data_IF_369788708430
#
_entry.id   IF_369788708430
#
_cell.length_a   1.000
_cell.length_b   1.000
_cell.length_c   1.000
_cell.angle_alpha   90.00
_cell.angle_beta   90.00
_cell.angle_gamma   90.00
#
_symmetry.space_group_name_H-M   'P 1'
#
loop_
_entity.id
_entity.type
_entity.pdbx_description
1 polymer ?
#
# COMPACT_ATOMS: atom_id res chain seq x y z
N UNK A 1 -47.53 -23.38 -78.08
CA UNK A 1 -46.21 -22.47 -77.52
C UNK A 1 -45.52 -23.85 -76.13
N UNK A 2 -44.49 -23.99 -76.25
CA UNK A 2 -43.61 -24.60 -75.33
C UNK A 2 -43.29 -24.39 -73.47
N UNK A 3 -44.06 -23.73 -73.02
CA UNK A 3 -43.34 -23.16 -71.38
C UNK A 3 -41.56 -24.07 -71.18
N UNK A 4 -41.34 -23.26 -71.27
CA UNK A 4 -39.83 -23.83 -70.27
C UNK A 4 -39.79 -23.67 -68.84
N UNK A 5 -40.30 -24.78 -67.89
CA UNK A 5 -40.10 -24.29 -66.62
C UNK A 5 -38.50 -24.30 -66.12
N UNK A 6 -37.93 -23.28 -65.63
CA UNK A 6 -36.87 -22.62 -65.24
C UNK A 6 -36.60 -23.59 -63.64
N UNK A 7 -35.76 -24.59 -63.33
CA UNK A 7 -35.54 -25.36 -62.33
C UNK A 7 -34.67 -24.10 -60.88
N UNK A 8 -35.15 -23.59 -59.99
CA UNK A 8 -34.58 -22.70 -59.38
C UNK A 8 -33.26 -23.32 -58.52
N UNK A 9 -32.29 -22.68 -58.16
CA UNK A 9 -31.64 -23.18 -57.01
C UNK A 9 -31.79 -23.63 -56.29
N UNK A 10 -31.14 -24.89 -55.84
CA UNK A 10 -30.91 -25.39 -54.28
C UNK A 10 -30.76 -24.59 -53.56
N UNK A 11 -31.54 -24.36 -52.44
CA UNK A 11 -30.96 -24.06 -51.06
C UNK A 11 -29.50 -24.51 -50.44
N UNK A 12 -28.67 -23.65 -50.13
CA UNK A 12 -27.98 -24.39 -49.19
C UNK A 12 -27.76 -24.54 -48.11
N UNK A 13 -28.02 -26.52 -48.18
CA UNK A 13 -28.22 -26.49 -46.21
C UNK A 13 -26.86 -25.97 -45.82
N UNK A 14 -27.51 -25.73 -44.69
CA UNK A 14 -26.58 -25.14 -43.53
C UNK A 14 -26.20 -26.23 -42.63
N UNK A 15 -25.35 -26.41 -42.36
CA UNK A 15 -24.66 -26.90 -41.26
C UNK A 15 -25.43 -26.37 -40.03
N UNK A 16 -26.37 -27.16 -39.23
CA UNK A 16 -26.43 -26.45 -37.80
C UNK A 16 -25.13 -27.40 -37.07
N UNK A 17 -24.65 -26.50 -35.68
CA UNK A 17 -23.50 -26.74 -34.99
C UNK A 17 -24.50 -28.65 -34.13
N UNK A 18 -23.57 -29.24 -33.65
CA UNK A 18 -24.20 -30.24 -33.02
C UNK A 18 -24.21 -30.03 -31.61
N UNK A 19 -24.90 -30.30 -31.23
CA UNK A 19 -24.76 -30.91 -29.18
C UNK A 19 -23.85 -31.10 -28.70
N UNK A 20 -23.47 -31.84 -29.29
CA UNK A 20 -21.66 -32.06 -28.46
C UNK A 20 -20.84 -30.98 -28.76
N UNK A 21 -20.61 -30.12 -30.14
CA UNK A 21 -20.11 -29.44 -29.96
C UNK A 21 -19.73 -28.31 -28.73
N UNK A 22 -21.37 -27.48 -29.26
CA UNK A 22 -21.90 -26.40 -28.32
C UNK A 22 -20.99 -26.72 -26.57
N UNK A 23 -21.84 -28.33 -26.21
CA UNK A 23 -21.47 -28.72 -24.93
C UNK A 23 -19.67 -28.53 -24.61
N UNK A 24 -19.10 -28.95 -25.23
CA UNK A 24 -17.84 -28.68 -24.92
C UNK A 24 -17.14 -27.39 -24.58
N UNK A 25 -17.68 -26.61 -25.79
CA UNK A 25 -17.47 -25.35 -25.48
C UNK A 25 -17.78 -24.59 -23.75
N UNK A 26 -19.32 -24.78 -23.63
CA UNK A 26 -19.60 -24.06 -22.75
C UNK A 26 -18.92 -24.90 -21.09
N UNK A 27 -18.40 -26.20 -21.32
CA UNK A 27 -17.46 -26.62 -20.48
C UNK A 27 -16.05 -25.80 -20.30
N UNK A 28 -15.99 -25.94 -21.62
CA UNK A 28 -14.20 -25.06 -21.35
C UNK A 28 -14.53 -23.54 -20.83
N UNK A 29 -15.94 -23.23 -21.39
CA UNK A 29 -15.49 -21.33 -20.77
C UNK A 29 -15.95 -21.41 -19.00
N UNK A 30 -16.67 -22.42 -18.72
CA UNK A 30 -17.05 -22.80 -17.57
C UNK A 30 -15.93 -22.92 -16.63
N UNK A 31 -14.89 -23.63 -17.35
CA UNK A 31 -13.35 -23.71 -16.29
C UNK A 31 -12.69 -22.84 -16.87
N UNK A 32 -12.69 -22.22 -17.54
CA UNK A 32 -11.69 -21.18 -17.85
C UNK A 32 -12.38 -19.45 -16.90
N UNK A 33 -13.71 -19.55 -16.67
CA UNK A 33 -14.01 -18.76 -15.59
C UNK A 33 -13.73 -19.06 -14.42
N UNK A 34 -13.97 -20.18 -13.76
CA UNK A 34 -13.27 -21.18 -12.80
C UNK A 34 -12.11 -20.59 -12.33
N UNK A 35 -11.18 -20.76 -13.08
CA UNK A 35 -9.54 -21.06 -13.13
C UNK A 35 -9.63 -19.36 -12.89
N UNK A 36 -9.98 -17.86 -13.90
CA UNK A 36 -10.30 -16.79 -13.09
C UNK A 36 -9.78 -15.92 -12.01
N UNK A 37 -11.29 -16.98 -11.38
CA UNK A 37 -11.87 -16.31 -10.18
C UNK A 37 -11.01 -17.20 -9.67
N UNK A 38 -10.30 -18.25 -9.52
CA UNK A 38 -9.07 -18.97 -8.01
C UNK A 38 -7.95 -18.55 -8.27
N UNK A 39 -7.08 -17.49 -9.78
CA UNK A 39 -6.34 -16.95 -9.81
C UNK A 39 -6.10 -15.26 -9.18
N UNK A 40 -7.38 -14.74 -9.61
CA UNK A 40 -7.33 -13.28 -8.79
C UNK A 40 -7.49 -13.88 -7.41
N UNK A 41 -8.05 -14.40 -6.34
CA UNK A 41 -7.72 -14.82 -5.30
C UNK A 41 -6.74 -15.36 -4.71
N UNK A 42 -5.61 -15.91 -5.70
CA UNK A 42 -4.19 -16.08 -5.31
C UNK A 42 -3.60 -14.86 -4.79
N UNK A 43 -3.61 -14.44 -6.28
CA UNK A 43 -3.09 -12.81 -6.00
C UNK A 43 -3.33 -11.89 -5.20
N UNK A 44 -4.31 -11.76 -4.65
CA UNK A 44 -4.69 -10.77 -3.57
C UNK A 44 -4.23 -11.60 -2.50
N UNK A 45 -4.20 -12.91 -1.93
CA UNK A 45 -3.03 -13.44 -0.86
C UNK A 45 -1.99 -12.99 -0.96
N UNK A 46 -1.64 -13.39 -2.29
CA UNK A 46 -0.04 -12.93 -2.41
C UNK A 46 0.09 -11.47 -2.23
N UNK A 47 -0.42 -10.54 -2.60
CA UNK A 47 0.05 -9.14 -2.57
C UNK A 47 -0.18 -9.12 -0.96
N UNK A 48 -1.02 -9.44 -0.19
CA UNK A 48 -1.41 -9.18 1.15
C UNK A 48 -0.14 -10.37 2.03
N UNK A 49 0.58 -10.97 1.68
CA UNK A 49 1.34 -11.47 2.20
C UNK A 49 3.16 -11.11 1.67
N UNK A 50 3.16 -10.25 0.61
CA UNK A 50 4.07 -9.68 0.59
C UNK A 50 4.39 -8.21 1.43
N UNK A 51 2.83 -7.22 1.43
CA UNK A 51 2.82 -6.51 2.77
C UNK A 51 3.20 -6.80 4.29
N UNK A 52 3.33 -7.70 4.18
CA UNK A 52 3.47 -8.53 6.13
C UNK A 52 4.33 -8.87 6.16
N UNK A 53 5.34 -9.51 4.98
CA UNK A 53 6.89 -9.83 5.40
C UNK A 53 7.75 -8.39 5.27
N UNK A 54 7.05 -7.20 4.42
CA UNK A 54 7.64 -6.00 4.64
C UNK A 54 7.73 -5.59 5.57
N UNK A 55 6.70 -5.16 6.38
CA UNK A 55 6.61 -4.85 7.65
C UNK A 55 7.57 -5.42 8.53
N UNK A 56 7.44 -7.02 8.49
CA UNK A 56 8.06 -8.16 9.61
C UNK A 56 9.62 -7.58 9.57
N UNK A 57 9.92 -7.65 7.97
CA UNK A 57 11.42 -7.01 7.92
C UNK A 57 11.60 -5.73 8.18
N UNK A 58 11.38 -4.89 8.45
CA UNK A 58 11.05 -3.17 9.02
C UNK A 58 11.44 -3.42 10.30
N UNK A 59 9.98 -4.09 11.53
CA UNK A 59 10.21 -4.28 12.30
C UNK A 59 11.07 -5.02 13.16
N UNK A 60 11.95 -5.93 11.97
CA UNK A 60 12.94 -6.82 12.75
C UNK A 60 14.35 -5.81 12.86
N UNK A 61 14.46 -5.13 11.38
CA UNK A 61 15.71 -4.29 11.30
C UNK A 61 15.45 -3.23 12.19
N UNK A 62 14.10 -2.44 12.80
CA UNK A 62 13.96 -1.53 13.70
C UNK A 62 14.67 -2.35 15.11
N UNK A 63 13.95 -3.47 15.91
CA UNK A 63 14.29 -4.08 16.81
C UNK A 63 15.66 -4.41 17.02
N UNK A 64 16.55 -5.28 15.72
CA UNK A 64 18.13 -5.25 15.65
C UNK A 64 18.54 -3.96 16.15
N UNK A 65 18.66 -2.78 14.89
CA UNK A 65 19.22 -1.58 15.20
C UNK A 65 19.51 -1.26 16.53
N UNK A 66 17.99 -1.17 17.29
CA UNK A 66 17.88 -0.67 18.94
C UNK A 66 19.14 -1.50 19.47
N UNK A 67 18.52 -2.89 19.54
CA UNK A 67 19.12 -3.61 20.23
C UNK A 67 20.91 -3.52 20.06
N UNK A 68 21.12 -2.90 18.94
CA UNK A 68 22.71 -3.32 18.52
C UNK A 68 23.49 -1.51 19.04
N UNK A 69 22.80 -0.42 19.00
CA UNK A 69 22.66 0.63 18.90
C UNK A 69 22.15 1.36 20.71
N UNK A 70 21.32 0.59 21.17
CA UNK A 70 20.74 1.56 22.26
C UNK A 70 19.76 2.84 22.37
N UNK A 71 19.37 2.79 20.38
CA UNK A 71 18.83 4.52 20.17
C UNK A 71 18.05 3.98 18.99
N UNK A 72 16.70 5.17 18.17
CA UNK A 72 16.38 4.73 17.96
C UNK A 72 17.46 4.79 16.46
N UNK A 73 16.55 3.37 15.29
CA UNK A 73 17.05 4.46 13.61
C UNK A 73 16.25 5.79 13.39
N UNK A 74 17.34 6.64 12.76
CA UNK A 74 16.46 7.80 12.37
C UNK A 74 17.20 8.91 13.89
N UNK A 75 17.05 8.81 14.80
CA UNK A 75 17.21 9.41 16.37
C UNK A 75 18.55 9.36 16.24
N UNK A 76 19.41 8.34 15.69
CA UNK A 76 20.72 8.30 16.57
C UNK A 76 22.36 9.15 16.45
N UNK A 77 22.32 9.33 17.16
CA UNK A 77 23.23 10.49 17.69
C UNK A 77 24.80 10.27 17.25
N UNK A 78 24.64 9.10 16.95
CA UNK A 78 26.35 8.50 16.67
C UNK A 78 26.64 8.34 15.09
N UNK A 79 25.35 8.53 14.09
CA UNK A 79 24.93 7.87 13.12
C UNK A 79 26.56 8.34 12.31
N UNK A 80 27.04 9.71 12.12
CA UNK A 80 28.06 10.30 11.35
C UNK A 80 29.25 9.25 11.39
N UNK A 81 29.06 9.00 12.99
CA UNK A 81 31.21 8.79 13.25
C UNK A 81 30.61 7.03 13.55
N UNK A 82 29.47 6.52 13.36
CA UNK A 82 29.63 5.08 13.13
C UNK A 82 29.05 4.59 12.32
N UNK A 83 28.53 4.95 11.37
CA UNK A 83 27.57 4.75 9.76
C UNK A 83 27.73 5.61 9.29
N UNK A 84 28.97 6.46 9.19
CA UNK A 84 29.27 6.84 8.50
C UNK A 84 27.86 8.15 7.52
N UNK A 85 27.03 8.20 7.69
CA UNK A 85 25.90 9.15 7.29
C UNK A 85 25.87 10.55 7.80
N UNK A 86 24.92 11.28 6.72
CA UNK A 86 25.72 12.55 6.20
C UNK A 86 25.46 13.32 7.73
N UNK A 87 24.42 13.29 8.49
CA UNK A 87 24.07 14.05 9.40
C UNK A 87 23.86 13.18 10.39
N UNK A 88 23.82 13.34 12.15
CA UNK A 88 23.01 12.78 13.41
C UNK A 88 21.80 13.10 13.74
N UNK A 89 21.43 11.69 14.25
CA UNK A 89 19.76 12.58 15.19
C UNK A 89 20.14 13.23 16.39
N UNK A 90 19.00 13.54 17.54
CA UNK A 90 19.13 13.88 18.39
C UNK A 90 19.53 13.18 19.95
N UNK A 91 18.70 12.03 19.29
CA UNK A 91 18.93 11.37 20.37
C UNK A 91 17.76 11.21 21.58
N UNK A 92 17.14 12.30 21.54
CA UNK A 92 15.65 12.67 22.13
C UNK A 92 14.57 11.23 22.66
N UNK A 93 15.09 10.86 21.27
CA UNK A 93 13.48 9.29 21.53
C UNK A 93 12.66 9.41 20.76
N UNK A 94 12.81 10.56 19.75
CA UNK A 94 11.05 10.72 18.70
C UNK A 94 12.38 10.75 17.72
N UNK A 95 11.49 10.70 16.13
CA UNK A 95 11.43 11.22 15.05
C UNK A 95 11.35 12.19 14.21
N UNK A 96 12.17 13.01 14.31
CA UNK A 96 11.36 14.56 14.35
C UNK A 96 10.78 14.33 12.69
N UNK A 97 9.56 14.72 12.27
CA UNK A 97 9.02 15.21 11.25
C UNK A 97 9.89 15.86 10.07
N UNK A 98 10.15 17.03 10.98
CA UNK A 98 11.11 17.91 9.93
C UNK A 98 12.59 18.26 10.40
N UNK A 99 12.79 17.04 10.35
CA UNK A 99 14.60 17.22 10.39
C UNK A 99 15.19 15.52 9.36
N UNK A 100 16.36 15.66 9.28
CA UNK A 100 17.25 15.16 8.80
C UNK A 100 16.66 13.51 9.20
N UNK A 101 15.93 12.97 10.38
CA UNK A 101 15.56 11.86 11.09
C UNK A 101 14.91 11.01 10.43
N UNK A 102 14.37 11.22 9.64
CA UNK A 102 12.58 10.59 8.72
C UNK A 102 13.68 9.19 7.67
N UNK A 103 14.67 10.77 7.31
CA UNK A 103 15.65 10.02 6.13
C UNK A 103 16.66 9.28 7.12
N UNK A 104 17.07 9.85 7.61
CA UNK A 104 18.07 8.97 8.34
C UNK A 104 17.36 7.50 9.04
N UNK A 105 16.31 7.60 9.30
CA UNK A 105 15.63 6.31 9.78
C UNK A 105 16.00 5.11 8.79
N UNK A 106 15.64 5.53 7.25
CA UNK A 106 15.67 4.42 6.53
C UNK A 106 16.88 4.00 6.05
N UNK A 107 18.28 4.99 6.53
CA UNK A 107 19.47 4.95 5.74
C UNK A 107 20.47 3.85 6.87
N UNK A 108 19.73 4.33 8.15
CA UNK A 108 20.53 3.06 9.46
C UNK A 108 19.56 1.92 9.41
N UNK A 109 18.51 1.73 8.94
CA UNK A 109 17.73 0.32 8.02
C UNK A 109 18.98 -0.22 7.57
N UNK A 110 19.26 0.67 6.55
CA UNK A 110 19.62 0.12 5.07
C UNK A 110 21.15 -0.43 5.26
N UNK A 111 22.30 0.10 6.54
CA UNK A 111 23.08 0.44 6.43
C UNK A 111 23.75 -0.81 7.51
N UNK A 112 22.77 -1.03 8.20
CA UNK A 112 23.08 -2.05 9.52
C UNK A 112 22.34 -3.66 9.26
N UNK A 113 21.04 -3.70 9.04
CA UNK A 113 20.10 -4.67 8.96
C UNK A 113 19.81 -4.89 7.80
N UNK A 114 18.86 -4.00 7.22
CA UNK A 114 17.95 -4.27 6.36
C UNK A 114 18.79 -3.97 4.72
N UNK A 115 19.69 -5.21 4.08
CA UNK A 115 20.15 -4.46 3.59
C UNK A 115 19.44 -4.83 1.55
N UNK A 116 18.24 -5.80 1.96
CA UNK A 116 17.75 -6.06 0.85
C UNK A 116 16.59 -4.73 0.61
N UNK A 117 16.30 -3.51 0.98
CA UNK A 117 16.13 -2.39 0.65
C UNK A 117 16.60 -1.54 -0.89
N UNK A 118 16.41 -2.39 -1.73
CA UNK A 118 17.09 -2.01 -3.08
C UNK A 118 16.87 -0.05 -3.12
N UNK A 119 17.97 0.24 -3.49
CA UNK A 119 18.16 1.54 -3.56
C UNK A 119 16.71 2.51 -4.02
N UNK A 120 15.80 2.54 -3.19
CA UNK A 120 14.28 3.42 -3.88
C UNK A 120 13.94 3.94 -2.37
N UNK A 121 14.65 4.08 -1.54
CA UNK A 121 14.00 5.01 -0.34
C UNK A 121 14.63 6.49 -0.46
N UNK A 122 13.91 7.11 -0.74
CA UNK A 122 14.00 8.50 -1.14
C UNK A 122 13.36 9.33 0.39
N UNK A 123 14.69 10.11 0.62
CA UNK A 123 14.68 11.13 1.95
C UNK A 123 13.67 12.11 1.72
N UNK A 124 12.29 12.13 2.25
CA UNK A 124 11.39 12.95 1.78
C UNK A 124 11.50 13.80 3.23
N UNK A 125 12.04 15.17 2.44
CA UNK A 125 12.31 16.24 3.17
C UNK A 125 10.73 17.26 3.49
N UNK A 126 10.54 17.57 4.75
CA UNK A 126 9.52 18.14 5.23
C UNK A 126 8.26 18.77 4.48
N UNK A 127 8.09 19.13 3.00
CA UNK A 127 7.29 20.09 2.06
C UNK A 127 5.98 18.86 1.87
N UNK A 128 6.11 17.77 1.86
CA UNK A 128 5.46 16.83 1.60
C UNK A 128 3.88 17.13 2.31
N UNK A 129 3.77 17.17 3.31
CA UNK A 129 2.69 16.57 4.39
C UNK A 129 1.80 17.52 5.20
N UNK A 130 1.80 19.10 4.91
CA UNK A 130 0.75 20.17 4.91
C UNK A 130 1.21 21.35 4.67
N UNK A 131 0.27 21.30 3.29
CA UNK A 131 -0.32 22.80 3.28
C UNK A 131 -0.54 23.66 1.80
N UNK A 132 -1.74 23.90 1.70
CA UNK A 132 -2.55 24.25 0.65
C UNK A 132 -2.32 24.74 -0.43
N UNK A 133 -0.92 25.47 -0.22
CA UNK A 133 -0.07 26.43 -1.22
C UNK A 133 1.47 26.28 -1.30
N UNK A 134 1.69 27.13 -2.50
CA UNK A 134 2.92 27.66 -2.94
C UNK A 134 3.94 26.74 -3.10
N UNK A 135 4.10 26.34 -4.15
CA UNK A 135 5.48 26.82 -5.01
C UNK A 135 6.96 26.82 -4.44
N UNK A 136 7.73 25.75 -4.92
CA UNK A 136 8.97 26.09 -4.43
C UNK A 136 9.97 25.28 -3.39
N UNK A 137 9.48 23.97 -3.61
CA UNK A 137 9.85 22.76 -2.77
C UNK A 137 10.75 22.23 -4.63
N UNK A 138 11.71 22.45 -4.69
CA UNK A 138 12.59 21.47 -6.32
C UNK A 138 12.16 20.25 -5.75
N UNK A 139 10.92 19.81 -7.33
CA UNK A 139 10.50 19.04 -7.51
C UNK A 139 11.63 17.97 -8.03
N UNK A 140 12.73 17.45 -7.85
CA UNK A 140 13.41 15.97 -8.31
C UNK A 140 13.34 15.21 -7.71
N UNK A 141 13.42 14.27 -8.07
CA UNK A 141 13.46 12.56 -7.62
C UNK A 141 12.85 11.77 -6.39
N UNK A 142 11.49 11.67 -6.37
CA UNK A 142 10.70 10.74 -5.93
C UNK A 142 10.80 9.22 -6.11
N UNK A 143 11.46 8.26 -5.86
CA UNK A 143 11.45 7.34 -6.53
C UNK A 143 11.52 5.58 -5.60
N UNK A 144 10.27 5.14 -5.31
CA UNK A 144 10.50 3.78 -5.16
C UNK A 144 10.60 2.88 -3.90
N UNK A 145 9.87 3.81 -2.84
CA UNK A 145 9.50 2.94 -1.54
C UNK A 145 8.16 1.69 -1.97
N UNK A 146 8.46 0.43 -2.21
CA UNK A 146 7.41 -0.56 -1.92
C UNK A 146 7.25 -0.52 -0.45
N UNK A 147 8.15 0.20 0.51
CA UNK A 147 8.72 0.35 1.64
C UNK A 147 7.92 1.88 2.27
N UNK A 148 6.97 1.98 2.06
CA UNK A 148 6.98 3.19 3.15
C UNK A 148 6.96 4.72 3.53
N UNK A 149 6.47 5.32 4.46
CA UNK A 149 7.00 6.74 4.84
C UNK A 149 6.88 6.49 6.47
N UNK A 150 7.54 7.17 7.49
CA UNK A 150 8.01 7.08 8.37
C UNK A 150 7.14 8.66 9.00
N UNK A 151 6.30 8.49 10.13
CA UNK A 151 6.16 9.97 11.06
C UNK A 151 6.37 9.81 11.94
N UNK A 152 6.89 10.76 13.01
CA UNK A 152 6.97 10.41 14.16
C UNK A 152 5.92 11.41 14.55
N UNK A 153 5.50 10.79 15.66
CA UNK A 153 4.10 11.38 16.05
C UNK A 153 4.78 13.07 17.14
N UNK A 154 4.63 14.27 16.89
CA UNK A 154 3.04 14.65 17.60
C UNK A 154 2.67 15.24 16.37
N UNK A 155 2.22 14.35 15.28
CA UNK A 155 0.68 14.69 14.12
C UNK A 155 -0.05 14.38 15.39
N UNK A 156 -0.94 15.23 15.87
CA UNK A 156 -1.69 15.38 16.95
C UNK A 156 -3.26 15.30 15.89
N UNK A 157 -3.00 14.25 14.79
CA UNK A 157 -4.07 13.69 13.96
C UNK A 157 -4.75 12.29 14.01
N UNK A 158 -4.63 12.25 15.76
CA UNK A 158 -5.28 10.92 16.67
C UNK A 158 -5.43 9.81 15.69
N UNK A 159 -4.35 9.47 14.95
CA UNK A 159 -4.17 7.81 14.23
C UNK A 159 -3.12 7.42 14.85
N UNK A 160 -2.13 7.65 16.11
CA UNK A 160 -1.60 7.41 16.57
C UNK A 160 -1.87 7.58 17.92
N UNK A 161 -1.53 6.78 19.71
CA UNK A 161 -1.16 7.03 20.65
C UNK A 161 -0.03 7.69 20.59
N UNK A 162 -0.26 8.63 22.10
CA UNK A 162 1.15 9.34 22.01
C UNK A 162 2.13 8.82 22.48
N UNK A 163 2.37 7.48 22.58
CA UNK A 163 3.30 6.67 22.88
C UNK A 163 3.30 5.80 21.58
N UNK A 164 3.61 6.23 20.46
CA UNK A 164 3.23 5.29 19.40
C UNK A 164 4.21 5.90 18.25
N UNK A 165 4.90 5.97 17.40
CA UNK A 165 5.92 5.99 16.10
C UNK A 165 4.13 5.79 14.68
N UNK A 166 4.57 6.21 14.09
CA UNK A 166 3.45 5.90 12.55
C UNK A 166 4.57 5.67 11.37
N UNK A 167 4.04 4.45 10.99
CA UNK A 167 4.88 3.58 9.98
C UNK A 167 3.82 3.63 8.67
N UNK A 168 4.20 4.42 7.33
CA UNK A 168 2.34 4.12 6.75
C UNK A 168 3.18 3.77 5.48
N UNK A 169 2.30 2.89 4.97
CA UNK A 169 2.71 2.19 3.34
C UNK A 169 1.73 3.07 2.67
N UNK A 170 2.30 4.18 1.96
CA UNK A 170 1.23 4.88 1.01
C UNK A 170 2.22 5.20 -0.33
N UNK A 171 1.77 4.75 -1.36
CA UNK A 171 2.37 5.41 -2.48
C UNK A 171 2.47 6.73 -2.64
N UNK A 172 3.16 7.26 -3.62
CA UNK A 172 3.55 8.95 -3.86
C UNK A 172 2.62 9.14 -5.48
N UNK A 173 1.55 10.26 -5.22
CA UNK A 173 0.98 10.85 -6.76
C UNK A 173 1.41 11.83 -6.87
N UNK A 174 1.93 12.10 -7.93
CA UNK A 174 2.34 13.84 -8.18
C UNK A 174 1.19 14.40 -8.15
N UNK A 175 1.22 15.34 -7.39
CA UNK A 175 0.11 16.51 -7.79
C UNK A 175 -1.28 16.81 -6.66
N UNK A 176 -1.54 14.80 -6.91
CA UNK A 176 -2.90 14.89 -6.06
C UNK A 176 -3.12 14.19 -4.45
N UNK A 177 -1.46 13.63 -4.32
CA UNK A 177 -1.78 13.28 -2.58
C UNK A 177 -0.05 13.38 -2.36
N UNK A 178 0.09 14.35 -1.46
CA UNK A 178 1.46 14.90 -1.05
C UNK A 178 1.97 13.59 -0.23
N UNK A 179 2.76 12.49 -0.83
CA UNK A 179 3.41 11.43 0.26
C UNK A 179 2.14 10.34 0.58
N UNK A 180 1.24 10.52 0.70
CA UNK A 180 0.44 9.64 1.81
C UNK A 180 -0.96 8.83 0.47
N UNK A 181 -0.53 8.82 -0.63
CA UNK A 181 -1.67 8.22 -1.18
C UNK A 181 -2.40 7.00 -0.55
N UNK A 182 -4.17 6.50 -1.21
CA UNK A 182 -4.51 5.11 -0.62
C UNK A 182 -3.44 4.27 -1.77
N UNK A 183 -2.90 3.52 -1.18
CA UNK A 183 -1.87 2.31 -1.55
C UNK A 183 -2.33 0.94 -1.86
N UNK A 184 -3.86 0.66 -0.93
CA UNK A 184 -3.86 -0.82 -0.63
C UNK A 184 -5.43 -0.70 -0.80
N UNK A 185 -5.90 -1.87 -1.39
CA UNK A 185 -7.48 -2.05 -1.39
C UNK A 185 -7.78 -2.87 -0.30
N UNK A 186 -9.18 -1.73 -0.11
CA UNK A 186 -10.20 -2.56 1.88
C UNK A 186 -9.81 -3.90 1.87
N UNK A 187 -9.70 -4.55 1.13
CA UNK A 187 -10.19 -5.81 1.19
C UNK A 187 -8.97 -6.59 1.31
N UNK A 188 -7.67 -6.22 0.85
CA UNK A 188 -6.77 -6.69 0.98
C UNK A 188 -5.60 -6.10 2.34
N UNK A 189 -6.30 -4.96 2.67
CA UNK A 189 -6.04 -3.95 4.02
C UNK A 189 -6.20 -5.16 5.21
N UNK A 190 -7.93 -5.09 5.13
CA UNK A 190 -8.50 -6.14 6.22
C UNK A 190 -8.45 -7.53 6.00
N UNK A 191 -7.46 -8.46 5.43
CA UNK A 191 -6.84 -9.50 5.24
C UNK A 191 -5.26 -9.49 5.62
N UNK A 192 -4.98 -8.18 5.69
CA UNK A 192 -3.18 -7.95 6.44
C UNK A 192 -3.40 -7.88 7.61
N UNK A 193 -4.63 -6.59 8.08
CA UNK A 193 -5.18 -6.64 9.62
C UNK A 193 -5.39 -7.35 10.45
N UNK A 194 -6.51 -8.60 9.68
CA UNK A 194 -6.82 -9.56 10.50
C UNK A 194 -5.73 -11.11 10.18
N UNK A 195 -4.65 -10.68 9.95
CA UNK A 195 -3.52 -11.83 9.88
C UNK A 195 -2.35 -11.31 11.19
N UNK A 196 -2.43 -10.26 11.42
CA UNK A 196 -1.80 -9.40 12.34
C UNK A 196 -2.56 -9.12 13.59
N UNK A 197 -3.79 -8.96 13.76
CA UNK A 197 -4.68 -8.50 14.87
C UNK A 197 -6.05 -8.44 14.46
N UNK A 198 -6.40 -7.33 14.12
CA UNK A 198 -8.13 -7.70 14.55
C UNK A 198 -8.68 -7.54 13.22
N UNK A 199 -8.46 -6.92 12.70
CA UNK A 199 -9.15 -7.02 11.25
C UNK A 199 -9.98 -5.57 11.03
N UNK A 200 -10.09 -4.72 12.49
CA UNK A 200 -10.99 -3.90 12.25
C UNK A 200 -9.81 -2.31 12.22
N UNK A 201 -10.35 -1.05 11.24
CA UNK A 201 -9.38 -0.31 10.74
C UNK A 201 -8.92 0.89 11.73
N UNK A 202 -9.32 0.44 12.94
CA UNK A 202 -9.31 1.78 14.27
C UNK A 202 -8.76 1.48 15.41
N UNK A 203 -8.11 0.52 15.15
CA UNK A 203 -7.88 -0.69 16.69
C UNK A 203 -6.50 -1.21 16.03
N UNK A 204 -5.88 -2.14 17.25
CA UNK A 204 -4.44 -2.80 16.75
C UNK A 204 -3.46 -2.08 16.78
N UNK A 205 -2.33 -2.55 15.96
CA UNK A 205 -1.11 -1.72 15.50
C UNK A 205 -1.48 -1.63 14.22
N UNK A 206 -2.03 -2.84 13.58
CA UNK A 206 -2.35 -2.24 11.77
C UNK A 206 -3.58 -1.43 11.86
N UNK A 207 -3.80 -0.30 11.18
CA UNK A 207 -5.24 0.17 10.93
C UNK A 207 -5.38 0.68 9.31
N UNK A 208 -6.20 1.07 8.85
CA UNK A 208 -6.71 1.77 7.85
C UNK A 208 -7.02 2.69 7.85
N UNK A 209 -6.25 3.96 7.04
CA UNK A 209 -6.68 5.50 7.28
C UNK A 209 -7.20 5.89 5.87
N UNK A 210 -7.96 6.52 5.90
CA UNK A 210 -8.39 7.65 4.61
C UNK A 210 -7.10 8.23 3.98
N UNK A 211 -7.07 8.34 2.88
CA UNK A 211 -6.74 8.87 2.42
C UNK A 211 -6.66 10.37 1.50
N UNK A 212 -5.91 11.36 1.65
CA UNK A 212 -6.40 12.68 1.13
C UNK A 212 -6.27 12.74 -0.64
N UNK A 213 -6.95 12.83 -1.56
CA UNK A 213 -6.76 13.37 -3.01
C UNK A 213 -7.03 14.33 -3.41
N UNK A 214 -6.12 15.63 -3.43
CA UNK A 214 -6.63 16.98 -3.90
C UNK A 214 -6.83 16.65 -5.35
N UNK A 215 -8.18 17.78 -5.47
CA UNK A 215 -8.74 18.21 -6.68
C UNK A 215 -10.34 16.55 -6.86
N UNK A 216 -9.89 15.75 -6.13
CA UNK A 216 -11.82 15.34 -5.83
C UNK A 216 -11.93 15.89 -4.50
N UNK A 217 -13.14 16.42 -4.78
CA UNK A 217 -14.29 16.80 -3.43
C UNK A 217 -14.86 15.50 -2.80
N UNK A 218 -14.11 14.42 -2.55
CA UNK A 218 -14.46 13.71 -1.91
C UNK A 218 -13.30 12.59 -1.48
N UNK A 219 -13.57 12.42 -0.16
CA UNK A 219 -12.46 11.34 0.51
C UNK A 219 -12.99 9.97 0.23
N UNK A 220 -12.30 9.35 -0.61
CA UNK A 220 -12.51 7.71 -0.44
C UNK A 220 -11.69 7.12 0.92
N UNK A 221 -12.75 6.62 1.34
CA UNK A 221 -13.26 6.23 2.85
C UNK A 221 -12.65 4.67 2.67
N UNK A 222 -11.55 4.11 2.96
CA UNK A 222 -11.36 3.21 3.82
C UNK A 222 -12.28 2.06 4.60
N UNK A 223 -13.15 3.07 4.98
CA UNK A 223 -13.74 2.48 6.42
C UNK A 223 -14.79 2.87 6.53
N UNK A 224 -16.01 2.37 7.00
CA UNK A 224 -17.15 3.30 7.44
C UNK A 224 -17.63 2.29 8.89
N UNK A 225 -18.66 3.26 9.55
CA UNK A 225 -18.86 3.27 11.12
C UNK A 225 -20.48 2.70 10.85
N UNK A 226 -20.99 1.66 10.82
CA UNK A 226 -22.21 1.57 10.84
C UNK A 226 -22.98 1.67 12.13
N UNK A 227 -22.53 1.36 12.94
CA UNK A 227 -22.82 0.63 14.38
C UNK A 227 -21.74 1.29 15.59
N UNK A 228 -21.14 2.14 15.68
CA UNK A 228 -20.13 2.61 16.26
C UNK A 228 -18.81 1.86 16.14
N UNK A 229 -18.43 0.76 15.72
CA UNK A 229 -17.35 0.33 15.46
C UNK A 229 -17.30 0.83 13.80
N UNK A 230 -15.41 0.91 13.90
CA UNK A 230 -15.53 1.14 12.15
C UNK A 230 -14.98 -0.39 11.40
N UNK A 231 -15.19 -0.22 10.06
CA UNK A 231 -14.86 -1.36 9.64
C UNK A 231 -14.61 -1.22 7.95
N UNK A 232 -13.64 -2.15 7.44
CA UNK A 232 -13.05 -1.98 5.95
C UNK A 232 -14.63 -2.12 5.39
N UNK A 233 -14.55 -0.74 4.14
CA UNK A 233 -15.51 -0.56 3.21
C UNK A 233 -14.93 -2.14 2.17
N UNK A 234 -16.01 -2.74 2.06
CA UNK A 234 -15.86 -3.85 0.86
C UNK A 234 -16.05 -3.27 -0.35
N UNK A 235 -15.59 -3.90 -1.49
CA UNK A 235 -16.14 -3.39 -2.82
C UNK A 235 -16.10 -2.05 -3.41
N UNK A 236 -14.72 -1.66 -3.19
CA UNK A 236 -14.79 -0.57 -4.29
C UNK A 236 -13.12 -1.05 -5.26
N UNK A 237 -13.67 -0.73 -6.52
CA UNK A 237 -12.62 -0.61 -7.56
C UNK A 237 -12.03 0.32 -7.35
N UNK A 238 -10.61 0.23 -6.45
CA UNK A 238 -9.60 1.14 -6.72
C UNK A 238 -8.74 0.89 -5.02
N UNK A 239 -7.39 1.82 -4.81
CA UNK A 239 -6.80 1.81 -3.94
C UNK A 239 -7.71 3.18 -3.21
N UNK A 240 -8.11 2.69 -1.99
CA UNK A 240 -8.47 3.54 -0.92
C UNK A 240 -7.92 3.71 0.39
N UNK A 241 -7.14 2.85 0.98
CA UNK A 241 -6.42 2.92 2.22
C UNK A 241 -5.12 3.25 1.83
N UNK A 242 -4.68 3.70 3.33
CA UNK A 242 -3.38 3.88 3.45
C UNK A 242 -2.97 2.91 4.55
N UNK A 243 -2.19 1.77 4.78
CA UNK A 243 -1.66 1.18 5.75
C UNK A 243 -0.76 2.08 6.42
N UNK A 244 -1.19 1.87 7.88
CA UNK A 244 -0.11 2.34 9.16
C UNK A 244 0.16 0.97 10.59
N UNK A 245 1.13 1.04 10.49
CA UNK A 245 2.03 0.33 11.31
C UNK A 245 2.40 1.27 12.72
N UNK A 246 1.70 0.47 13.93
CA UNK A 246 2.12 1.39 14.92
C UNK A 246 3.49 0.92 15.81
N UNK A 247 4.42 1.66 15.69
CA UNK A 247 5.86 0.81 16.70
C UNK A 247 5.68 1.92 17.37
N UNK A 248 5.68 1.03 19.10
CA UNK A 248 5.81 1.36 19.93
C UNK A 248 7.39 2.13 20.64
N UNK A 249 6.82 3.18 21.28
CA UNK A 249 7.78 3.98 21.66
C UNK A 249 8.15 3.69 22.83
N UNK A 250 9.76 3.87 23.00
CA UNK A 250 10.51 3.23 24.57
C UNK A 250 10.63 4.46 25.39
#
# INVERSE_FOLDING_TARGET
MKSRVRKLPSPYKKSGFTLVELSIVLVIIGLLIGGILVAQGLIESAKSHTYIRELEAIKFSYDEFRQRFNQKPGDFSRRVAMLGGASDGDGDGNIEWNSDEVGNFWEDLRDTTYKDIEQHYYIIGYYALRDEDQTSANNSDFYYAKTGVLYGNPLNDGLAPSNEDILALAEYQSGACNAACPSINSNTLSAVDGKIDDSLPTTGKIRGNRAYTKGAGALTTCSYTPSGTAIYKPDEEGKNCRLIYLIERY
#
